data_IF_726286134811
#
_entry.id   IF_726286134811
#
_cell.length_a   1.000
_cell.length_b   1.000
_cell.length_c   1.000
_cell.angle_alpha   90.00
_cell.angle_beta   90.00
_cell.angle_gamma   90.00
#
_symmetry.space_group_name_H-M   'P 1'
#
loop_
_entity.id
_entity.type
_entity.pdbx_description
1 polymer ?
#
# COMPACT_ATOMS: atom_id res chain seq x y z
N UNK A 1 -7.13 7.66 13.93
CA UNK A 1 -7.06 8.89 13.14
C UNK A 1 -8.80 9.49 12.94
N UNK A 2 -9.23 10.22 13.41
CA UNK A 2 -10.96 10.82 12.88
C UNK A 2 -10.79 11.02 11.71
N UNK A 3 -12.09 11.11 10.78
CA UNK A 3 -12.26 11.41 9.46
C UNK A 3 -11.95 12.87 9.56
N UNK A 4 -12.18 13.82 10.37
CA UNK A 4 -12.05 15.43 10.26
C UNK A 4 -10.41 15.87 10.55
N UNK A 5 -9.66 14.84 11.24
CA UNK A 5 -8.16 15.02 11.02
C UNK A 5 -7.86 14.76 9.22
N UNK A 6 -8.22 13.47 8.92
CA UNK A 6 -8.37 13.07 7.73
C UNK A 6 -8.42 14.45 6.36
N UNK A 7 -9.76 15.09 6.51
CA UNK A 7 -9.52 16.20 5.94
C UNK A 7 -9.03 17.31 6.24
N UNK A 8 -8.53 17.41 7.27
CA UNK A 8 -7.56 18.61 7.40
C UNK A 8 -5.93 18.19 7.33
N UNK A 9 -5.86 17.23 7.31
CA UNK A 9 -4.37 16.54 6.50
C UNK A 9 -4.54 16.78 5.18
N UNK A 10 -5.71 16.50 4.33
CA UNK A 10 -5.84 16.62 2.67
C UNK A 10 -5.56 17.61 2.54
N UNK A 11 -6.09 19.00 2.87
CA UNK A 11 -6.71 19.99 2.83
C UNK A 11 -4.82 20.99 2.58
N UNK A 12 -4.03 20.35 3.93
CA UNK A 12 -2.39 20.40 3.96
C UNK A 12 -1.74 20.22 3.15
N UNK A 13 -2.06 19.19 2.30
CA UNK A 13 -1.15 18.15 1.78
C UNK A 13 -1.52 18.81 0.09
N UNK A 14 -2.46 19.54 -0.10
CA UNK A 14 -3.12 20.03 -1.53
C UNK A 14 -1.99 21.11 -1.69
N UNK A 15 -2.10 22.18 -0.52
CA UNK A 15 -0.96 23.05 -0.47
C UNK A 15 0.60 23.09 -0.46
N UNK A 16 0.85 22.15 0.01
CA UNK A 16 2.50 21.74 0.70
C UNK A 16 2.77 20.81 -0.41
N UNK A 17 1.96 19.61 -0.56
CA UNK A 17 2.87 18.71 -2.05
C UNK A 17 2.73 19.06 -3.34
N UNK A 18 1.64 19.87 -4.03
CA UNK A 18 1.57 19.66 -5.46
C UNK A 18 1.95 21.19 -5.90
N UNK A 19 3.04 21.89 -5.77
CA UNK A 19 3.52 23.25 -5.52
C UNK A 19 5.20 23.08 -7.15
N UNK A 20 5.03 23.57 -8.30
CA UNK A 20 5.74 24.05 -8.71
C UNK A 20 5.19 23.21 -10.29
N UNK A 21 6.27 22.29 -11.10
CA UNK A 21 5.87 21.34 -12.27
C UNK A 21 5.98 20.09 -11.65
N UNK A 22 5.71 18.86 -12.17
CA UNK A 22 5.31 18.16 -12.54
C UNK A 22 6.86 17.52 -13.18
N UNK A 23 7.09 16.15 -13.15
CA UNK A 23 6.78 15.48 -11.56
C UNK A 23 7.05 16.07 -9.89
N UNK A 24 6.33 16.22 -9.02
CA UNK A 24 6.32 16.75 -7.83
C UNK A 24 7.45 16.11 -7.20
N UNK A 25 7.95 16.79 -5.75
CA UNK A 25 9.08 16.10 -5.39
C UNK A 25 8.91 15.18 -4.08
N UNK A 26 9.22 13.82 -4.46
CA UNK A 26 9.89 12.87 -3.97
C UNK A 26 9.82 12.74 -2.40
N UNK A 27 10.84 13.72 -2.03
CA UNK A 27 11.08 14.28 -0.43
C UNK A 27 9.73 14.98 0.18
N UNK A 28 9.08 15.60 -1.12
CA UNK A 28 8.25 16.27 0.39
C UNK A 28 7.06 15.33 0.68
N UNK A 29 6.44 14.37 -0.31
CA UNK A 29 5.80 13.45 -0.15
C UNK A 29 6.12 12.09 0.68
N UNK A 30 7.48 12.01 0.60
CA UNK A 30 7.93 10.80 1.68
C UNK A 30 7.43 11.18 3.04
N UNK A 31 8.33 12.79 3.17
CA UNK A 31 8.49 13.22 4.94
C UNK A 31 6.88 13.41 5.17
N UNK A 32 5.91 13.91 4.66
CA UNK A 32 5.13 13.75 4.72
C UNK A 32 4.26 12.42 5.24
N UNK A 33 4.40 11.41 4.39
CA UNK A 33 3.58 10.11 4.91
C UNK A 33 4.76 9.79 6.08
N UNK A 34 6.36 9.64 6.30
CA UNK A 34 6.45 9.54 7.32
C UNK A 34 6.13 10.28 8.69
N UNK A 35 5.62 12.00 8.84
CA UNK A 35 5.17 12.54 9.74
C UNK A 35 4.10 11.97 10.33
N UNK A 36 2.84 11.27 8.89
CA UNK A 36 1.67 10.95 9.06
C UNK A 36 1.64 9.66 9.57
N UNK A 37 2.45 8.55 9.04
CA UNK A 37 2.45 7.15 9.60
C UNK A 37 3.63 6.68 10.45
N UNK A 38 5.09 7.72 10.69
CA UNK A 38 6.18 6.75 11.57
C UNK A 38 6.75 6.21 10.32
N UNK A 39 8.43 6.57 10.72
CA UNK A 39 9.50 6.17 9.82
C UNK A 39 9.72 4.38 10.05
N UNK A 40 9.33 4.10 11.39
CA UNK A 40 9.61 2.77 11.61
C UNK A 40 8.70 1.81 11.45
N UNK A 41 7.22 2.40 11.07
CA UNK A 41 5.88 2.04 11.86
C UNK A 41 5.57 0.84 9.96
N UNK A 42 5.54 -0.30 10.60
CA UNK A 42 5.31 -1.87 10.26
C UNK A 42 3.87 -1.98 9.87
N UNK A 43 3.11 -2.88 8.82
CA UNK A 43 2.18 -3.00 8.25
C UNK A 43 1.61 -3.83 9.48
N UNK A 44 2.75 -4.59 10.37
CA UNK A 44 2.27 -5.94 10.97
C UNK A 44 1.75 -5.21 12.21
N UNK A 45 1.91 -4.08 12.42
CA UNK A 45 1.86 -2.75 14.04
C UNK A 45 0.42 -2.78 13.30
N UNK A 46 -0.21 -2.40 12.18
CA UNK A 46 -1.96 -1.93 12.18
C UNK A 46 -2.74 -3.46 12.45
N UNK A 47 -3.16 -3.06 13.82
CA UNK A 47 -3.78 -4.23 14.53
C UNK A 47 -5.59 -4.43 14.47
N UNK A 48 -6.01 -2.75 14.21
CA UNK A 48 -7.57 -2.94 14.61
C UNK A 48 -8.05 -3.56 13.24
N UNK A 49 -7.74 -3.58 11.88
CA UNK A 49 -8.80 -4.05 10.96
C UNK A 49 -7.72 -4.68 10.35
N UNK A 50 -7.92 -5.91 9.22
CA UNK A 50 -7.56 -6.27 8.54
C UNK A 50 -7.55 -4.84 6.85
N UNK A 51 -5.69 -4.64 6.60
CA UNK A 51 -5.54 -3.76 5.59
C UNK A 51 -5.33 -4.42 4.07
N UNK A 52 -5.35 -3.84 3.18
CA UNK A 52 -4.58 -3.95 2.02
C UNK A 52 -4.57 -2.74 1.28
N UNK A 53 -3.48 -2.50 0.59
CA UNK A 53 -2.58 -1.24 0.15
C UNK A 53 -2.38 -1.98 -1.59
N UNK A 54 -2.87 -1.33 -2.81
CA UNK A 54 -2.60 -1.60 -4.29
C UNK A 54 -1.04 -0.87 -4.39
N UNK A 55 -0.37 -1.61 -5.14
CA UNK A 55 0.43 -0.91 -5.72
C UNK A 55 0.74 -1.59 -7.20
N UNK A 56 1.39 -1.00 -8.11
CA UNK A 56 1.90 -1.75 -9.55
C UNK A 56 3.15 -2.17 -9.42
N UNK A 57 3.97 -3.40 -9.78
CA UNK A 57 5.24 -3.68 -9.89
C UNK A 57 5.78 -4.02 -10.82
N UNK A 58 6.43 -2.70 -11.50
CA UNK A 58 6.80 -2.02 -12.56
C UNK A 58 8.21 -2.91 -13.01
N UNK A 59 8.72 -3.69 -12.60
CA UNK A 59 10.04 -4.71 -12.31
C UNK A 59 9.65 -5.93 -13.89
N UNK A 60 8.57 -6.08 -14.04
CA UNK A 60 8.00 -7.03 -15.06
C UNK A 60 7.08 -6.58 -16.10
N UNK A 61 7.20 -7.41 -17.15
CA UNK A 61 6.75 -6.65 -18.38
C UNK A 61 5.84 -7.81 -18.68
N UNK A 62 4.54 -7.76 -18.63
CA UNK A 62 3.16 -6.71 -18.02
C UNK A 62 3.53 -6.65 -16.83
N UNK A 63 3.23 -5.26 -15.55
CA UNK A 63 3.41 -5.00 -14.84
C UNK A 63 2.02 -5.70 -13.98
N UNK A 64 2.45 -6.00 -12.57
CA UNK A 64 1.72 -7.03 -11.73
C UNK A 64 1.11 -6.35 -10.58
N UNK A 65 0.23 -6.59 -10.34
CA UNK A 65 -0.42 -6.34 -9.06
C UNK A 65 0.36 -6.70 -7.93
N UNK A 66 0.74 -5.54 -6.79
CA UNK A 66 1.11 -6.17 -5.54
C UNK A 66 0.17 -5.11 -4.37
N UNK A 67 -0.05 -6.35 -3.65
CA UNK A 67 -1.10 -6.35 -2.59
C UNK A 67 -0.34 -6.47 -1.30
N UNK A 68 0.03 -5.18 -0.81
CA UNK A 68 0.75 -4.70 0.60
C UNK A 68 -0.49 -4.99 1.73
N UNK A 69 -0.47 -5.70 2.29
CA UNK A 69 -1.26 -6.83 3.43
C UNK A 69 -0.78 -6.35 4.90
N UNK A 70 -1.59 -6.26 6.09
CA UNK A 70 -0.94 -6.36 7.18
C UNK A 70 -1.30 -7.53 7.81
N UNK A 71 -1.55 -8.91 7.58
CA UNK A 71 -1.83 -10.18 7.76
C UNK A 71 -1.16 -11.11 6.89
N UNK A 72 -1.26 -12.43 7.33
CA UNK A 72 -0.60 -13.09 6.68
C UNK A 72 -1.64 -14.44 6.79
N UNK A 73 -1.50 -15.39 5.14
CA UNK A 73 -2.50 -16.62 5.82
C UNK A 73 -1.79 -17.38 6.64
N UNK A 74 -3.01 -18.83 7.46
CA UNK A 74 -2.45 -19.26 8.69
C UNK A 74 -1.93 -20.33 8.24
N UNK A 75 -0.87 -20.09 7.36
CA UNK A 75 -0.07 -21.64 5.89
C UNK A 75 1.01 -20.88 6.57
N UNK A 76 1.94 -21.91 6.16
CA UNK A 76 3.65 -21.92 6.48
C UNK A 76 4.24 -20.86 5.69
N UNK A 77 5.37 -19.70 6.37
CA UNK A 77 5.74 -18.73 5.28
C UNK A 77 5.98 -18.45 4.01
N UNK A 78 7.06 -20.35 3.39
CA UNK A 78 7.11 -20.37 2.08
C UNK A 78 5.49 -20.30 1.41
N UNK A 79 4.51 -21.06 1.74
CA UNK A 79 3.60 -20.88 1.00
C UNK A 79 3.18 -19.37 1.18
N UNK A 80 2.75 -19.07 2.07
CA UNK A 80 2.43 -17.50 2.24
C UNK A 80 3.34 -16.68 0.96
N UNK A 81 4.54 -16.84 0.84
CA UNK A 81 5.09 -16.33 0.11
C UNK A 81 5.30 -16.69 -1.54
N UNK A 82 4.77 -17.83 -2.13
CA UNK A 82 4.27 -18.34 -3.19
C UNK A 82 3.09 -17.87 -3.72
N UNK A 83 2.35 -17.82 -2.29
CA UNK A 83 0.99 -16.98 -2.99
C UNK A 83 0.87 -15.51 -2.54
N UNK A 84 2.09 -14.77 -2.32
CA UNK A 84 2.43 -13.89 -2.97
C UNK A 84 1.48 -13.08 -1.43
N UNK A 85 1.75 -13.59 -0.05
CA UNK A 85 1.73 -12.80 1.08
C UNK A 85 3.44 -12.39 1.44
N UNK A 86 3.16 -11.27 1.65
CA UNK A 86 4.57 -10.83 2.22
C UNK A 86 4.98 -10.94 3.59
N UNK A 87 5.87 -10.82 4.36
CA UNK A 87 5.43 -10.92 6.07
C UNK A 87 5.39 -9.12 5.94
N UNK A 88 4.07 -9.05 6.81
CA UNK A 88 3.72 -7.71 6.95
C UNK A 88 4.99 -6.49 7.84
N UNK A 89 5.76 -7.44 9.07
CA UNK A 89 6.75 -7.25 9.41
C UNK A 89 8.27 -6.48 8.57
N UNK A 90 8.04 -6.74 7.02
CA UNK A 90 9.18 -6.26 6.31
C UNK A 90 8.67 -5.05 5.44
N UNK A 91 7.36 -4.49 5.60
CA UNK A 91 6.63 -3.18 4.89
C UNK A 91 6.46 -1.98 5.52
N UNK A 92 7.13 -1.40 5.63
CA UNK A 92 6.89 0.18 5.89
C UNK A 92 5.60 1.03 5.35
N UNK A 93 4.77 1.10 6.47
CA UNK A 93 3.55 1.85 6.01
C UNK A 93 3.78 3.09 5.46
N UNK A 94 4.46 3.94 5.49
CA UNK A 94 4.57 5.15 5.07
C UNK A 94 4.94 5.02 3.43
N UNK A 95 6.02 3.80 3.23
CA UNK A 95 6.37 2.90 1.78
C UNK A 95 5.30 2.32 1.20
N UNK A 96 3.79 1.69 1.21
CA UNK A 96 3.05 1.36 1.12
C UNK A 96 2.27 2.35 0.40
N UNK A 97 2.01 3.40 1.26
CA UNK A 97 1.36 4.76 0.98
C UNK A 97 2.17 5.31 -0.05
N UNK A 98 3.30 5.73 -0.14
CA UNK A 98 3.99 6.34 -1.41
C UNK A 98 4.30 5.49 -2.42
N UNK A 99 4.08 4.03 -2.81
CA UNK A 99 4.09 3.46 -3.19
C UNK A 99 2.79 3.22 -4.55
N UNK A 100 1.79 3.61 -3.44
CA UNK A 100 0.29 3.10 -3.57
C UNK A 100 -0.55 4.32 -4.88
N UNK A 101 0.78 5.83 -4.31
CA UNK A 101 0.17 7.14 -4.76
C UNK A 101 1.28 7.58 -6.02
N UNK A 102 1.62 6.63 -6.29
CA UNK A 102 2.99 7.01 -7.40
C UNK A 102 2.21 7.57 -8.52
N UNK A 103 1.65 8.29 -8.71
CA UNK A 103 0.73 8.31 -9.95
C UNK A 103 1.54 8.49 -11.41
N UNK A 104 1.63 8.24 -11.93
CA UNK A 104 2.36 8.98 -13.36
C UNK A 104 2.23 9.83 -14.00
N UNK A 105 2.97 10.28 -14.61
CA UNK A 105 3.49 11.85 -14.70
C UNK A 105 3.18 12.84 -13.38
N UNK A 106 2.83 12.69 -12.42
CA UNK A 106 2.35 13.09 -11.12
C UNK A 106 4.07 12.99 -10.15
N UNK A 107 4.05 12.03 -9.96
CA UNK A 107 5.17 11.33 -9.09
C UNK A 107 5.96 10.33 -9.65
N UNK A 108 7.38 10.01 -9.08
CA UNK A 108 7.83 9.15 -9.75
C UNK A 108 7.91 8.05 -9.29
N UNK A 109 8.64 6.79 -9.81
CA UNK A 109 8.31 5.10 -9.20
C UNK A 109 9.10 5.08 -8.48
N UNK A 110 8.99 4.51 -6.86
CA UNK A 110 9.18 4.32 -6.11
C UNK A 110 9.75 3.22 -5.48
N UNK A 111 11.34 1.90 -5.54
CA UNK A 111 11.39 0.91 -5.25
C UNK A 111 11.05 -0.08 -6.61
N UNK A 112 10.81 0.30 -7.79
CA UNK A 112 10.24 -0.24 -9.09
C UNK A 112 8.53 -0.49 -8.68
N UNK A 113 7.73 0.40 -8.25
CA UNK A 113 6.46 0.29 -8.02
C UNK A 113 5.87 1.63 -8.28
N UNK A 114 4.69 1.68 -8.74
CA UNK A 114 4.33 2.87 -9.30
C UNK A 114 2.51 2.71 -8.44
N UNK A 115 2.12 3.75 -8.49
CA UNK A 115 0.48 3.87 -8.52
C UNK A 115 0.03 2.41 -8.96
N UNK A 116 -1.38 1.94 -7.65
CA UNK A 116 -1.97 0.88 -7.59
C UNK A 116 -3.29 1.01 -8.72
N UNK A 117 -3.37 2.61 -9.01
CA UNK A 117 -4.59 2.60 -10.22
C UNK A 117 -4.15 2.82 -11.64
N UNK A 118 -3.03 1.99 -11.83
CA UNK A 118 -2.76 1.46 -13.21
C UNK A 118 -3.78 0.04 -13.30
N UNK A 119 -3.61 -0.66 -12.40
CA UNK A 119 -4.01 -2.24 -12.45
C UNK A 119 -5.31 -2.25 -11.48
N UNK A 120 -5.29 -1.56 -10.63
CA UNK A 120 -6.62 -1.50 -9.64
C UNK A 120 -7.06 -0.28 -8.90
N UNK A 121 -7.40 0.53 -9.84
CA UNK A 121 -7.79 1.72 -9.53
C UNK A 121 -9.59 1.46 -8.52
N UNK A 122 -9.74 0.46 -8.26
CA UNK A 122 -11.08 0.54 -7.36
C UNK A 122 -11.21 -1.01 -7.17
N UNK A 123 -9.98 -1.20 -5.59
CA UNK A 123 -9.83 -2.72 -5.28
C UNK A 123 -10.75 -3.44 -4.69
N UNK A 124 -12.19 -3.28 -5.23
CA UNK A 124 -13.20 -3.80 -4.58
C UNK A 124 -13.42 -5.35 -5.09
N UNK A 125 -12.68 -5.38 -6.13
CA UNK A 125 -13.04 -6.90 -6.63
C UNK A 125 -11.53 -7.94 -6.22
N UNK A 126 -10.50 -6.84 -6.58
CA UNK A 126 -9.29 -7.59 -5.91
C UNK A 126 -9.60 -7.77 -4.17
N UNK A 127 -9.95 -6.92 -3.25
CA UNK A 127 -10.55 -7.10 -1.96
C UNK A 127 -11.61 -8.43 -1.92
N UNK A 128 -12.01 -8.66 -2.70
CA UNK A 128 -13.16 -9.62 -2.55
C UNK A 128 -12.68 -11.26 -2.65
N UNK A 129 -11.90 -10.68 -3.40
CA UNK A 129 -11.14 -12.08 -4.16
C UNK A 129 -10.27 -12.70 -2.95
N UNK A 130 -9.44 -11.15 -2.20
CA UNK A 130 -8.17 -11.50 -1.08
C UNK A 130 -9.08 -12.30 0.27
N UNK A 131 -10.48 -11.48 0.19
CA UNK A 131 -11.17 -12.13 1.40
C UNK A 131 -11.43 -13.04 1.32
N UNK A 132 -11.89 -13.71 -0.23
CA UNK A 132 -12.39 -15.28 -0.23
C UNK A 132 -10.95 -16.14 -0.05
N UNK A 133 -9.40 -16.00 -0.52
CA UNK A 133 -8.43 -16.66 -0.43
C UNK A 133 -8.07 -16.49 1.08
N UNK A 134 -8.52 -15.56 1.76
CA UNK A 134 -8.14 -15.87 3.14
C UNK A 134 -9.18 -16.16 4.30
N UNK A 135 -10.71 -16.38 3.90
CA UNK A 135 -11.24 -17.15 4.09
C UNK A 135 -11.07 -19.06 3.95
N UNK A 136 -10.65 -19.30 3.07
CA UNK A 136 -10.72 -20.83 2.48
C UNK A 136 -9.37 -21.21 3.28
N UNK A 137 -7.98 -20.28 3.37
CA UNK A 137 -6.85 -20.61 4.12
C UNK A 137 -7.39 -21.06 5.19
N UNK A 138 -8.19 -19.89 6.69
CA UNK A 138 -8.62 -20.12 8.03
C UNK A 138 -9.72 -21.13 8.24
N UNK A 139 -10.33 -21.59 7.30
CA UNK A 139 -11.27 -23.34 7.19
C UNK A 139 -10.31 -24.42 6.83
N UNK A 140 -9.11 -24.32 6.25
CA UNK A 140 -8.26 -25.56 6.18
C UNK A 140 -7.68 -25.98 7.60
N UNK A 141 -7.72 -24.69 8.27
CA UNK A 141 -7.30 -25.18 9.92
C UNK A 141 -7.88 -25.34 10.81
N UNK A 142 -9.17 -25.12 10.52
CA UNK A 142 -10.42 -25.56 11.99
C UNK A 142 -10.91 -26.95 11.57
#
# INVERSE_FOLDING_TARGET
YSLKRCQNLYLRIKDELFVGRRPYSDKVIESFLCEIFGEETMMAQLRSKKVIVTASCVQKNPPLLKLFRNYTLPVSKAENKALGFDDPCENLVWKCARYSSAAPTFFTPKDNFIDGGLISNNPTLDLMSDIHIYNAACMKVA
#
